data_IF_121866660813
#
_entry.id   IF_121866660813
#
_cell.length_a   1.000
_cell.length_b   1.000
_cell.length_c   1.000
_cell.angle_alpha   90.00
_cell.angle_beta   90.00
_cell.angle_gamma   90.00
#
_symmetry.space_group_name_H-M   'P 1'
#
loop_
_entity.id
_entity.type
_entity.pdbx_description
1 polymer ?
#
# COMPACT_ATOMS: atom_id res chain seq x y z
N UNK A 1 -2.69 -25.50 -8.80
CA UNK A 1 -3.19 -24.61 -7.72
C UNK A 1 -2.25 -23.09 -7.67
N UNK A 2 -2.86 -22.42 -7.95
CA UNK A 2 -2.38 -21.02 -7.75
C UNK A 2 -2.15 -20.35 -6.59
N UNK A 3 -0.83 -20.44 -6.08
CA UNK A 3 -0.33 -20.44 -5.19
C UNK A 3 -0.76 -18.93 -4.51
N UNK A 4 -2.18 -18.48 -4.02
CA UNK A 4 -2.25 -17.36 -3.56
C UNK A 4 -1.77 -16.85 -2.67
N UNK A 5 -0.66 -15.78 -3.13
CA UNK A 5 0.19 -14.79 -2.05
C UNK A 5 -0.44 -14.78 -0.94
N UNK A 6 -0.04 -14.55 0.36
CA UNK A 6 -0.51 -14.24 1.89
C UNK A 6 -0.87 -13.30 1.74
N UNK A 7 -2.11 -13.12 1.91
CA UNK A 7 -3.21 -11.52 2.10
C UNK A 7 -2.47 -10.42 2.29
N UNK A 8 -1.08 -10.41 3.39
CA UNK A 8 -0.25 -9.20 3.52
C UNK A 8 0.21 -9.25 2.33
N UNK A 9 1.16 -9.69 1.68
CA UNK A 9 2.12 -9.59 0.40
C UNK A 9 1.36 -9.20 -0.80
N UNK A 10 0.09 -9.59 -0.78
CA UNK A 10 -0.75 -9.43 -1.83
C UNK A 10 -1.13 -7.55 -1.86
N UNK A 11 -1.24 -7.31 0.08
CA UNK A 11 -1.30 -5.56 -0.05
C UNK A 11 -0.20 -4.35 -0.33
N UNK A 12 1.24 -5.63 0.04
CA UNK A 12 2.23 -4.83 -0.39
C UNK A 12 2.49 -4.66 -1.81
N UNK A 13 1.79 -5.69 -2.72
CA UNK A 13 1.84 -5.73 -3.91
C UNK A 13 1.27 -4.64 -4.58
N UNK A 14 0.02 -4.17 -3.74
CA UNK A 14 -1.03 -3.48 -4.49
C UNK A 14 0.07 -2.14 -3.98
N UNK A 15 0.06 -1.65 -2.65
CA UNK A 15 0.81 -0.35 -1.95
C UNK A 15 1.97 -0.58 -3.09
N UNK A 16 2.56 -1.15 -3.63
CA UNK A 16 3.61 -1.14 -4.41
C UNK A 16 3.61 -0.44 -5.95
N UNK A 17 2.52 -0.73 -6.37
CA UNK A 17 1.86 -0.81 -7.65
C UNK A 17 1.67 0.77 -7.67
N UNK A 18 0.58 0.96 -6.76
CA UNK A 18 -0.17 2.47 -6.48
C UNK A 18 1.21 3.73 -6.79
N UNK A 19 2.18 3.56 -5.46
CA UNK A 19 3.74 4.66 -5.58
C UNK A 19 4.09 4.21 -7.17
N UNK A 20 4.60 3.17 -7.11
CA UNK A 20 5.11 3.15 -8.69
C UNK A 20 4.16 3.64 -10.02
N UNK A 21 2.89 3.73 -9.81
CA UNK A 21 2.37 4.17 -10.98
C UNK A 21 2.31 5.82 -10.78
N UNK A 22 1.82 6.05 -9.47
CA UNK A 22 2.25 7.68 -8.65
C UNK A 22 3.24 8.53 -9.80
N UNK A 23 4.58 7.57 -9.29
CA UNK A 23 5.64 8.10 -9.44
C UNK A 23 6.12 8.21 -11.16
N UNK A 24 5.36 6.91 -11.60
CA UNK A 24 5.54 7.09 -13.21
C UNK A 24 4.84 8.52 -14.20
N UNK A 25 4.13 9.32 -13.27
CA UNK A 25 2.64 9.91 -13.38
C UNK A 25 1.51 9.33 -14.39
N UNK A 26 1.25 8.01 -14.08
CA UNK A 26 0.14 6.98 -14.72
C UNK A 26 -0.88 7.74 -13.94
N UNK A 27 -0.68 7.88 -12.47
CA UNK A 27 -1.96 8.52 -11.79
C UNK A 27 -1.88 9.69 -11.58
N UNK A 28 -3.12 9.95 -12.30
CA UNK A 28 -3.05 11.72 -12.11
C UNK A 28 -4.43 12.31 -11.31
N UNK A 29 -4.22 11.49 -10.46
CA UNK A 29 -5.92 12.17 -9.56
C UNK A 29 -6.43 10.90 -8.19
N UNK A 30 -6.21 11.57 -7.12
CA UNK A 30 -6.63 10.88 -6.04
C UNK A 30 -7.72 10.00 -6.35
N UNK A 31 -8.86 10.09 -7.07
CA UNK A 31 -9.89 9.01 -7.73
C UNK A 31 -9.30 7.89 -7.69
N UNK A 32 -8.22 7.73 -9.02
CA UNK A 32 -7.61 6.79 -9.20
C UNK A 32 -7.09 5.49 -8.31
N UNK A 33 -6.15 6.40 -7.24
CA UNK A 33 -5.96 5.65 -6.34
C UNK A 33 -6.75 5.04 -5.66
N UNK A 34 -8.12 6.33 -5.21
CA UNK A 34 -9.21 5.66 -4.09
C UNK A 34 -9.86 4.36 -5.16
N UNK A 35 -9.98 4.06 -6.18
CA UNK A 35 -10.35 2.91 -7.29
C UNK A 35 -9.10 1.64 -7.24
N UNK A 36 -7.99 1.71 -7.27
CA UNK A 36 -7.38 1.01 -7.12
C UNK A 36 -7.81 0.41 -5.70
N UNK A 37 -7.26 0.63 -4.79
CA UNK A 37 -7.83 0.40 -3.23
C UNK A 37 -9.04 -0.14 -2.92
N UNK A 38 -9.89 0.46 -3.32
CA UNK A 38 -11.39 -0.40 -3.27
C UNK A 38 -11.39 -1.59 -4.21
N UNK A 39 -10.52 -1.80 -5.38
CA UNK A 39 -10.44 -2.95 -5.99
C UNK A 39 -9.79 -3.97 -5.63
N UNK A 40 -8.69 -3.47 -4.78
CA UNK A 40 -7.57 -4.09 -4.63
C UNK A 40 -7.42 -4.26 -3.27
N UNK A 41 -8.26 -4.24 -2.21
CA UNK A 41 -8.61 -4.27 -0.58
C UNK A 41 -9.74 -5.32 -0.91
N UNK A 42 -10.07 -6.31 0.20
CA UNK A 42 -10.99 -7.18 0.46
C UNK A 42 -11.74 -7.03 1.58
N UNK A 43 -13.04 -6.80 1.89
CA UNK A 43 -13.73 -6.58 2.63
C UNK A 43 -13.52 -7.10 4.67
N UNK A 44 -13.51 -5.99 5.39
CA UNK A 44 -13.27 -6.92 6.42
C UNK A 44 -11.47 -7.16 6.69
N UNK A 45 -10.60 -6.79 5.57
CA UNK A 45 -9.22 -6.88 5.85
C UNK A 45 -8.71 -5.54 6.15
N UNK A 46 -8.83 -4.52 6.17
CA UNK A 46 -8.55 -3.09 6.07
C UNK A 46 -7.31 -2.86 7.40
N UNK A 47 -7.47 -3.76 8.44
CA UNK A 47 -5.99 -4.12 9.54
C UNK A 47 -4.85 -4.55 8.37
N UNK A 48 -5.29 -5.53 8.06
CA UNK A 48 -3.93 -6.11 7.69
C UNK A 48 -3.39 -5.23 6.68
N UNK A 49 -4.15 -4.42 5.84
CA UNK A 49 -3.80 -3.41 4.98
C UNK A 49 -3.00 -2.26 5.49
N UNK A 50 -3.58 -1.69 6.33
CA UNK A 50 -2.68 -0.71 7.69
C UNK A 50 -1.59 -1.27 8.23
N UNK A 51 -1.34 -2.53 8.80
CA UNK A 51 -0.24 -3.23 9.18
C UNK A 51 0.97 -3.10 7.68
N UNK A 52 0.16 -3.66 6.98
CA UNK A 52 1.82 -3.73 5.55
C UNK A 52 1.49 -2.21 4.86
N UNK A 53 1.09 -1.69 5.26
CA UNK A 53 1.39 0.12 4.67
C UNK A 53 2.20 0.60 5.80
N UNK A 54 2.25 0.19 6.98
CA UNK A 54 2.64 0.83 8.47
C UNK A 54 4.13 -0.04 8.21
N UNK A 55 4.45 -1.49 8.14
CA UNK A 55 5.66 -1.61 7.24
C UNK A 55 6.50 -1.00 6.47
N UNK A 56 6.16 -0.38 5.53
CA UNK A 56 6.33 0.35 4.49
C UNK A 56 6.96 1.86 4.46
N UNK A 57 6.20 2.39 6.05
CA UNK A 57 6.22 3.33 6.44
C UNK A 57 7.24 3.89 7.14
N UNK A 58 7.58 2.99 8.67
CA UNK A 58 8.28 2.69 9.18
C UNK A 58 10.04 2.67 9.26
N UNK A 59 10.38 2.88 7.74
CA UNK A 59 11.77 2.79 7.01
C UNK A 59 11.98 4.05 6.69
N UNK A 60 10.81 5.16 7.05
CA UNK A 60 11.21 6.71 7.30
C UNK A 60 10.85 7.57 8.28
N UNK A 61 10.66 6.88 9.51
CA UNK A 61 10.52 7.56 10.78
C UNK A 61 11.72 7.58 11.59
N UNK A 62 12.61 7.10 12.10
CA UNK A 62 13.60 6.82 13.12
C UNK A 62 13.85 8.32 12.63
N UNK A 63 14.55 8.60 11.42
CA UNK A 63 15.01 10.11 11.15
C UNK A 63 14.62 11.49 11.52
N UNK A 64 13.28 11.44 11.37
CA UNK A 64 12.35 12.37 11.67
C UNK A 64 11.79 12.55 12.75
N UNK A 65 12.40 11.57 14.18
CA UNK A 65 12.02 11.85 15.63
C UNK A 65 13.40 11.85 16.54
N UNK A 66 14.50 11.80 15.85
CA UNK A 66 15.63 12.24 16.89
C UNK A 66 15.73 13.44 16.62
N UNK A 67 14.96 14.29 16.04
CA UNK A 67 15.14 15.89 16.22
C UNK A 67 14.22 16.80 17.15
N UNK A 68 12.95 15.89 17.50
CA UNK A 68 12.21 16.34 18.59
C UNK A 68 12.39 16.36 19.69
#
# INVERSE_FOLDING_TARGET
>A
MSESLPLRDRYLALIDEIVSNTLKGKISSVYQIYQMLLNGISLDTGEVFELALSDRTYDYIPELLEGL
#
